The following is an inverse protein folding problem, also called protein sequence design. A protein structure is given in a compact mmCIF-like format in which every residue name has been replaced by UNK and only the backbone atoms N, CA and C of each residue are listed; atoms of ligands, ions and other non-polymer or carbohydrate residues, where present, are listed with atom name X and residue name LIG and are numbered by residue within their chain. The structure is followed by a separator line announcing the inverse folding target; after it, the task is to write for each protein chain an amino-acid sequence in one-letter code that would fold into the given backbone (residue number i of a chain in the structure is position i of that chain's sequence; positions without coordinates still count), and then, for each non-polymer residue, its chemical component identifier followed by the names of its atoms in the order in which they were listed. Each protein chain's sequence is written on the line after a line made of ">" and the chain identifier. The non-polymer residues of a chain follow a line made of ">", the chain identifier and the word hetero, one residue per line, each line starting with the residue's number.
data_IF_199012744305
#
_entry.id   IF_199012744305
#
_cell.length_a   1.000
_cell.length_b   1.000
_cell.length_c   1.000
_cell.angle_alpha   90.00
_cell.angle_beta   90.00
_cell.angle_gamma   90.00
#
_symmetry.space_group_name_H-M   'P 1'
#
loop_
_entity.id
_entity.type
_entity.pdbx_description
1 polymer ?
#
# COMPACT_ATOMS: atom_id res chain seq x y z
N UNK A 1 4.75 -16.58 4.21
CA UNK A 1 4.45 -15.54 3.00
C UNK A 1 3.57 -14.97 3.45
N UNK A 2 1.66 -14.81 3.75
CA UNK A 2 0.79 -14.15 3.80
C UNK A 2 0.88 -13.14 4.58
N UNK A 3 1.31 -13.63 6.06
CA UNK A 3 1.72 -12.13 7.29
C UNK A 3 2.66 -11.08 6.19
N UNK A 4 3.84 -11.30 5.57
CA UNK A 4 4.44 -10.33 5.23
C UNK A 4 3.39 -10.04 3.69
N UNK A 5 2.80 -10.52 3.30
CA UNK A 5 2.06 -9.72 2.24
C UNK A 5 0.86 -8.73 2.61
N UNK A 6 0.34 -9.28 4.11
CA UNK A 6 -0.60 -8.49 4.43
C UNK A 6 0.07 -7.24 4.85
N UNK A 7 1.37 -7.50 5.30
CA UNK A 7 2.55 -5.99 6.04
C UNK A 7 2.56 -5.24 4.87
N UNK A 8 2.93 -5.49 3.72
CA UNK A 8 3.13 -5.10 2.87
C UNK A 8 1.76 -4.01 2.13
N UNK A 9 0.48 -4.94 2.69
CA UNK A 9 -0.97 -4.28 1.92
C UNK A 9 -0.99 -2.73 2.89
N UNK A 10 -0.80 -3.07 3.99
CA UNK A 10 -0.80 -2.28 5.36
C UNK A 10 0.33 -0.70 4.46
N UNK A 11 1.05 -1.46 4.87
CA UNK A 11 2.37 -0.16 4.51
C UNK A 11 2.35 0.46 3.36
N UNK A 12 1.90 0.04 2.13
CA UNK A 12 1.45 0.39 0.98
C UNK A 12 -0.28 0.92 0.99
N UNK A 13 -0.56 0.48 1.72
CA UNK A 13 -2.36 0.97 1.69
C UNK A 13 -2.82 0.31 0.11
N UNK A 14 -2.27 -0.76 -0.30
CA UNK A 14 -3.10 -1.15 -1.63
C UNK A 14 -3.86 -1.94 -1.59
N UNK A 15 -4.73 -2.54 -2.43
CA UNK A 15 -5.37 -3.29 -2.44
C UNK A 15 -5.27 -4.67 -2.61
N UNK A 16 -5.96 -5.80 -1.89
CA UNK A 16 -5.62 -7.20 -1.63
C UNK A 16 -5.08 -7.73 -3.09
N UNK A 17 -6.12 -7.55 -4.14
CA UNK A 17 -5.15 -8.27 -5.96
C UNK A 17 -4.07 -7.40 -5.99
N UNK A 18 -3.90 -6.25 -6.08
CA UNK A 18 -2.84 -5.31 -6.07
C UNK A 18 -1.32 -5.95 -5.69
N UNK A 19 -1.63 -6.39 -4.33
CA UNK A 19 -0.45 -7.00 -3.45
C UNK A 19 -0.31 -8.27 -3.63
N UNK A 20 -1.48 -9.06 -4.01
CA UNK A 20 -1.07 -10.37 -4.22
C UNK A 20 -0.65 -10.85 -5.54
N UNK A 21 -0.83 -10.18 -6.56
CA UNK A 21 -0.12 -9.77 -7.79
C UNK A 21 0.70 -9.13 -8.33
N UNK A 22 1.70 -8.36 -7.22
CA UNK A 22 2.71 -8.23 -7.17
C UNK A 22 3.65 -8.77 -8.11
N UNK A 23 4.58 -8.30 -9.04
CA UNK A 23 5.27 -9.03 -9.40
C UNK A 23 6.85 -8.43 -9.23
N UNK A 24 8.14 -9.15 -9.67
CA UNK A 24 9.60 -8.64 -8.93
C UNK A 24 9.83 -7.39 -10.17
N UNK A 25 9.41 -7.54 -11.39
CA UNK A 25 9.34 -6.47 -12.40
C UNK A 25 8.48 -5.35 -12.09
N UNK A 26 7.49 -5.06 -11.00
CA UNK A 26 7.00 -4.04 -11.31
C UNK A 26 7.78 -3.21 -10.07
N UNK A 27 8.85 -3.84 -9.10
CA UNK A 27 9.46 -3.25 -8.03
C UNK A 27 10.50 -2.69 -8.61
N UNK A 28 11.10 -1.66 -7.95
CA UNK A 28 12.10 -0.81 -8.33
C UNK A 28 12.66 -0.44 -6.90
N UNK A 29 13.42 -0.86 -5.97
CA UNK A 29 14.07 -0.94 -4.74
C UNK A 29 15.01 0.15 -4.80
N UNK A 30 15.73 0.64 -6.22
CA UNK A 30 16.76 1.52 -5.67
C UNK A 30 16.29 3.08 -6.08
N UNK A 31 14.68 3.32 -6.89
CA UNK A 31 14.37 3.88 -6.68
C UNK A 31 13.29 4.21 -5.38
N UNK A 32 12.90 3.07 -5.01
CA UNK A 32 11.95 2.76 -3.47
C UNK A 32 10.56 3.40 -4.62
N UNK A 33 10.08 2.36 -5.34
CA UNK A 33 8.62 2.14 -6.54
C UNK A 33 8.14 0.94 -6.69
N UNK A 34 6.93 0.81 -6.69
CA UNK A 34 6.47 -0.14 -7.30
C UNK A 34 5.40 -0.06 -8.14
N UNK A 35 5.55 0.11 -9.66
CA UNK A 35 4.34 0.28 -10.72
C UNK A 35 3.43 -0.36 -10.67
N UNK A 36 2.53 -0.48 -10.60
CA UNK A 36 1.17 -1.26 -10.67
C UNK A 36 0.72 -0.63 -12.63
N UNK A 37 0.79 -2.41 -13.41
CA UNK A 37 0.67 -1.75 -14.37
C UNK A 37 -0.99 -1.83 -14.90
N UNK A 38 -1.38 -0.94 -15.98
CA UNK A 38 -2.74 -0.47 -16.11
C UNK A 38 -3.72 -1.79 -16.31
N UNK A 39 -2.92 -2.76 -16.53
CA UNK A 39 -3.84 -3.84 -16.71
C UNK A 39 -4.64 -4.27 -15.56
N UNK A 40 -4.21 -4.11 -14.49
CA UNK A 40 -3.90 -4.84 -12.88
C UNK A 40 -5.25 -3.65 -12.97
N UNK A 41 -5.03 -1.96 -12.90
CA UNK A 41 -5.75 -1.36 -12.41
C UNK A 41 -7.32 -1.09 -12.63
N UNK A 42 -8.09 -0.93 -11.45
CA UNK A 42 -9.15 -0.20 -11.83
C UNK A 42 -9.88 0.72 -12.96
N UNK A 43 -8.75 1.99 -13.33
CA UNK A 43 -8.64 2.76 -13.76
C UNK A 43 -8.14 2.94 -14.96
N UNK A 44 -7.52 1.73 -15.35
CA UNK A 44 -6.91 1.20 -16.69
C UNK A 44 -5.74 2.41 -16.86
N UNK A 45 -5.02 2.68 -15.54
CA UNK A 45 -3.98 3.65 -15.69
C UNK A 45 -3.02 2.93 -14.44
N UNK A 46 -1.37 2.80 -15.30
CA UNK A 46 -0.52 3.04 -14.12
C UNK A 46 -0.27 3.65 -12.85
N UNK A 47 -0.30 2.98 -11.84
CA UNK A 47 -0.44 3.15 -10.72
C UNK A 47 1.09 3.30 -9.78
N UNK A 48 1.93 4.53 -9.81
CA UNK A 48 3.21 4.60 -9.08
C UNK A 48 3.44 5.12 -7.67
N UNK A 49 3.30 3.43 -6.92
CA UNK A 49 3.23 3.51 -5.09
C UNK A 49 4.67 3.75 -4.83
N UNK A 50 4.97 5.06 -4.13
CA UNK A 50 5.96 5.03 -3.45
C UNK A 50 6.33 4.31 -2.00
N UNK A 51 7.35 3.56 -2.53
CA UNK A 51 7.41 2.54 -1.32
C UNK A 51 8.20 3.44 -0.05
N UNK A 52 7.86 2.96 1.19
CA UNK A 52 8.41 3.43 2.43
C UNK A 52 10.23 2.79 2.84
N UNK A 53 10.39 3.12 3.16
CA UNK A 53 11.93 2.59 4.25
C UNK A 53 11.47 0.79 4.57
N UNK A 54 10.62 1.25 5.50
CA UNK A 54 10.10 -0.19 5.84
C UNK A 54 9.73 -1.15 4.84
N UNK A 55 9.00 -0.58 4.10
CA UNK A 55 8.32 -1.45 2.64
C UNK A 55 9.48 -2.01 1.88
N UNK A 56 10.72 -1.12 1.73
CA UNK A 56 11.87 -1.99 0.90
C UNK A 56 12.73 -2.55 1.77
N UNK A 57 12.53 -2.51 2.95
CA UNK A 57 12.96 -3.54 4.16
C UNK A 57 12.84 -4.75 4.39
N UNK A 58 10.97 -4.48 3.37
CA UNK A 58 10.13 -5.73 4.07
C UNK A 58 10.79 -6.65 2.73
N UNK A 59 10.59 -5.91 1.77
CA UNK A 59 10.34 -6.57 0.53
C UNK A 59 12.34 -7.21 -0.02
N UNK A 60 13.24 -6.42 0.73
CA UNK A 60 14.63 -6.87 0.59
C UNK A 60 14.74 -8.23 1.42
N UNK A 61 13.92 -8.86 2.39
CA UNK A 61 13.74 -9.81 3.37
C UNK A 61 12.66 -10.77 2.46
N UNK A 62 12.34 -10.40 1.42
CA UNK A 62 11.37 -11.55 0.52
C UNK A 62 12.26 -12.76 0.04
N UNK A 63 11.89 -13.72 0.05
CA UNK A 63 12.72 -14.85 -0.44
C UNK A 63 12.33 -14.83 -1.97
N UNK A 64 13.45 -15.00 -2.84
CA UNK A 64 13.03 -14.92 -4.56
C UNK A 64 12.77 -16.34 -4.71
N UNK A 65 11.70 -16.96 -5.02
CA UNK A 65 11.44 -18.19 -5.69
C UNK A 65 12.22 -18.54 -6.83
N UNK A 66 13.12 -19.36 -7.24
CA UNK A 66 13.59 -19.59 -8.80
C UNK A 66 11.95 -19.86 -10.23
N UNK A 67 12.29 -18.88 -10.58
CA UNK A 67 11.14 -19.69 -11.60
C UNK A 67 9.47 -18.58 -11.32
N UNK A 68 9.48 -18.03 -10.30
CA UNK A 68 8.38 -17.38 -9.52
C UNK A 68 8.58 -15.99 -9.70
N UNK A 69 7.38 -15.37 -10.61
CA UNK A 69 7.84 -13.85 -10.83
C UNK A 69 6.68 -12.83 -9.90
N UNK A 70 6.17 -13.89 -8.91
CA UNK A 70 5.00 -13.23 -7.95
C UNK A 70 5.90 -12.84 -6.73
N UNK A 71 6.15 -11.41 -6.31
CA UNK A 71 6.86 -10.87 -4.70
C UNK A 71 6.04 -11.99 -3.79
N UNK A 72 4.92 -12.29 -3.48
CA UNK A 72 4.57 -12.82 -2.67
C UNK A 72 3.64 -14.93 -2.53
N UNK A 73 4.77 -15.61 -3.48
CA UNK A 73 4.76 -16.88 -3.68
C UNK A 73 3.23 -17.44 -2.89
N UNK A 74 2.94 -17.85 -3.90
CA UNK A 74 1.42 -18.68 -3.40
C UNK A 74 2.02 -20.27 -3.11
N UNK A 75 1.31 -21.23 -2.55
CA UNK A 75 1.92 -22.82 -2.08
C UNK A 75 1.85 -23.63 -3.76
N UNK A 76 1.33 -23.17 -5.18
CA UNK A 76 1.17 -23.97 -6.28
C UNK A 76 2.92 -23.26 -6.81
N UNK A 77 3.59 -24.12 -7.65
CA UNK A 77 4.79 -23.64 -8.00
C UNK A 77 4.82 -22.41 -9.35
N UNK A 78 4.98 -21.32 -9.33
CA UNK A 78 5.16 -20.38 -10.05
C UNK A 78 3.82 -19.47 -9.90
N UNK A 79 2.91 -19.45 -9.12
CA UNK A 79 1.50 -18.89 -8.17
C UNK A 79 2.01 -17.91 -7.57
N UNK A 80 1.19 -17.06 -7.03
CA UNK A 80 0.88 -15.57 -6.54
C UNK A 80 0.09 -16.23 -5.25
N UNK A 81 -0.43 -15.81 -4.40
CA UNK A 81 -1.04 -16.06 -2.93
C UNK A 81 -2.69 -16.06 -3.51
N UNK A 82 -2.81 -17.11 -3.16
CA UNK A 82 -4.41 -16.67 -2.86
C UNK A 82 -5.41 -15.52 -2.38
N UNK A 83 -6.37 -15.34 -2.89
CA UNK A 83 -6.88 -13.56 -2.91
C UNK A 83 -7.79 -13.83 -1.34
N UNK A 84 -7.82 -15.27 -0.83
CA UNK A 84 -8.34 -15.70 0.50
C UNK A 84 -7.06 -16.06 1.40
N UNK A 85 -6.00 -15.57 1.56
CA UNK A 85 -4.75 -16.09 2.01
C UNK A 85 -4.49 -15.12 3.24
N UNK A 86 -4.79 -13.58 2.45
CA UNK A 86 -4.36 -12.49 4.02
C UNK A 86 -5.64 -12.23 5.09
N UNK A 87 -6.71 -12.63 4.51
CA UNK A 87 -7.81 -12.34 5.45
C UNK A 87 -8.27 -14.18 6.20
N UNK A 88 -7.43 -15.10 5.52
CA UNK A 88 -7.61 -16.22 6.38
C UNK A 88 -6.00 -16.19 7.73
N UNK A 89 -5.47 -15.22 7.31
CA UNK A 89 -4.62 -15.32 8.40
C UNK A 89 -4.77 -14.37 9.25
N UNK A 90 -6.36 -13.19 9.48
CA UNK A 90 -6.56 -12.23 9.72
C UNK A 90 -7.33 -13.16 10.92
N UNK A 91 -8.07 -13.85 10.24
CA UNK A 91 -9.30 -14.46 10.81
C UNK A 91 -9.21 -15.70 11.37
N UNK A 92 -8.61 -16.42 11.02
CA UNK A 92 -7.99 -18.10 11.51
C UNK A 92 -6.99 -18.18 12.24
N UNK A 93 -6.12 -17.55 11.76
CA UNK A 93 -4.73 -17.49 12.63
C UNK A 93 -4.44 -16.44 13.66
N UNK A 94 -4.88 -15.55 13.36
CA UNK A 94 -4.73 -14.09 14.71
C UNK A 94 -6.31 -14.19 15.37
N UNK A 95 -7.27 -15.02 15.12
CA UNK A 95 -8.28 -14.95 15.52
C UNK A 95 -8.94 -13.26 15.89
N UNK A 96 -8.53 -12.40 14.75
CA UNK A 96 -9.38 -11.02 14.37
C UNK A 96 -10.53 -11.07 13.73
N UNK A 97 -11.70 -10.96 14.17
CA UNK A 97 -12.86 -11.46 12.95
C UNK A 97 -13.22 -9.91 12.74
N UNK A 98 -13.23 -9.22 13.48
CA UNK A 98 -14.12 -7.15 12.97
C UNK A 98 -13.75 -6.95 12.57
N UNK A 99 -12.10 -7.17 11.47
CA UNK A 99 -11.52 -6.24 10.74
C UNK A 99 -11.52 -6.91 9.29
N UNK A 100 -11.37 -6.50 7.77
CA UNK A 100 -10.85 -6.85 6.69
C UNK A 100 -9.66 -6.43 6.49
N UNK A 101 -8.77 -7.27 5.25
CA UNK A 101 -7.65 -6.94 4.96
C UNK A 101 -8.28 -4.93 4.02
N UNK A 102 -9.53 -5.30 3.96
CA UNK A 102 -9.88 -3.54 3.02
C UNK A 102 -9.85 -2.34 3.98
N UNK A 103 -9.80 -3.16 5.28
CA UNK A 103 -10.35 -2.20 6.50
C UNK A 103 -8.92 -1.41 6.09
N UNK A 104 -8.41 -1.44 6.30
CA UNK A 104 -6.24 -1.11 6.53
C UNK A 104 -6.64 -0.03 6.02
N UNK A 105 -7.19 0.34 4.53
CA UNK A 105 -7.28 1.16 3.64
C UNK A 105 -8.56 2.41 3.69
N UNK A 106 -9.13 2.04 4.48
CA UNK A 106 -10.07 3.02 5.80
C UNK A 106 -9.07 3.60 6.27
N UNK A 107 -8.56 3.14 7.52
CA UNK A 107 -7.97 3.42 8.66
C UNK A 107 -6.96 4.32 7.97
N UNK A 108 -5.92 3.86 6.83
CA UNK A 108 -5.32 4.88 6.18
C UNK A 108 -5.51 5.93 5.96
N UNK A 109 -6.49 6.42 5.23
CA UNK A 109 -7.38 7.62 4.48
C UNK A 109 -8.09 8.28 5.78
N UNK A 110 -8.32 7.36 7.02
CA UNK A 110 -9.00 8.30 8.17
C UNK A 110 -8.01 9.12 8.75
N UNK A 111 -6.78 7.87 8.97
CA UNK A 111 -5.28 8.40 9.71
C UNK A 111 -4.75 9.28 9.19
N UNK A 112 -4.91 9.79 7.90
CA UNK A 112 -4.41 11.05 7.09
C UNK A 112 -5.48 12.16 6.73
N UNK A 113 -6.49 12.32 6.64
CA UNK A 113 -7.28 13.02 7.69
C UNK A 113 -7.35 13.51 8.86
N UNK A 114 -7.06 12.82 9.59
CA UNK A 114 -7.53 12.86 11.10
C UNK A 114 -6.31 13.69 11.45
N UNK A 115 -5.09 13.32 11.46
CA UNK A 115 -4.08 13.05 12.23
C UNK A 115 -2.76 14.18 11.11
N UNK A 116 -3.01 14.21 10.14
CA UNK A 116 -1.81 14.94 9.25
C UNK A 116 -2.73 16.14 8.62
N UNK A 117 -1.81 17.47 7.69
CA UNK A 117 -2.22 17.95 7.18
C UNK A 117 -1.93 18.31 5.64
N UNK A 118 -1.67 16.55 4.97
CA UNK A 118 -1.89 16.41 3.68
C UNK A 118 -2.90 16.39 2.93
N UNK A 119 -2.75 17.35 1.99
CA UNK A 119 -4.36 17.30 1.08
C UNK A 119 -4.55 16.02 0.61
N UNK A 120 -6.27 16.44 0.77
CA UNK A 120 -7.02 15.08 0.48
C UNK A 120 -6.62 14.50 -0.81
N UNK A 121 -6.30 15.62 -1.92
CA UNK A 121 -5.58 15.02 -3.17
C UNK A 121 -4.37 14.05 -3.43
N UNK A 122 -3.99 14.49 -2.89
CA UNK A 122 -2.60 13.33 -1.91
C UNK A 122 -2.50 11.85 -1.86
N UNK A 123 -3.50 12.22 -0.46
CA UNK A 123 -3.68 10.87 -0.37
C UNK A 123 -5.10 9.86 -1.54
N UNK A 124 -6.19 10.74 -1.64
CA UNK A 124 -6.84 10.18 -3.11
C UNK A 124 -6.09 9.44 -4.12
N UNK A 125 -5.15 10.01 -4.11
CA UNK A 125 -3.88 9.57 -5.19
C UNK A 125 -2.95 8.29 -4.61
N UNK A 126 -2.36 8.30 -3.04
CA UNK A 126 -2.31 7.65 -2.74
C UNK A 126 -3.15 5.76 -2.69
N UNK A 127 -4.08 6.53 -2.59
CA UNK A 127 -5.46 5.21 -2.82
C UNK A 127 -6.13 4.95 -4.46
N UNK A 128 -4.92 5.65 -5.22
CA UNK A 128 -5.60 5.56 -6.51
C UNK A 128 -7.06 5.77 -6.82
N UNK A 129 -7.48 6.43 -6.45
CA UNK A 129 -8.91 7.03 -5.85
C UNK A 129 -8.90 7.94 -7.27
N UNK A 130 -9.97 8.21 -8.07
CA UNK A 130 -10.46 9.38 -8.78
C UNK A 130 -10.65 10.83 -8.30
N UNK A 131 -10.01 11.99 -8.36
CA UNK A 131 -10.10 12.96 -7.45
C UNK A 131 -10.78 14.06 -8.57
N UNK A 132 -11.56 14.90 -8.01
CA UNK A 132 -11.98 15.72 -9.40
C UNK A 132 -12.82 15.11 -10.29
N UNK A 133 -13.39 15.99 -11.14
CA UNK A 133 -14.15 15.96 -12.30
C UNK A 133 -13.01 15.11 -13.66
N UNK A 134 -13.65 14.92 -14.65
CA UNK A 134 -13.01 14.47 -15.88
C UNK A 134 -12.33 15.42 -16.65
N UNK A 135 -12.58 16.90 -16.45
CA UNK A 135 -12.18 17.81 -16.70
C UNK A 135 -10.63 17.96 -15.69
N UNK A 136 -10.92 18.27 -14.82
CA UNK A 136 -9.70 18.37 -13.65
C UNK A 136 -8.68 16.91 -14.07
N UNK A 137 -8.98 15.69 -13.94
CA UNK A 137 -8.26 14.92 -13.83
C UNK A 137 -7.56 14.77 -15.41
N UNK A 138 -8.01 15.52 -16.60
CA UNK A 138 -7.11 15.49 -17.88
C UNK A 138 -5.69 16.41 -17.81
N UNK A 139 -6.53 17.46 -17.04
CA UNK A 139 -5.50 18.83 -16.75
C UNK A 139 -4.36 18.33 -15.36
N UNK A 140 -4.10 17.51 -15.17
CA UNK A 140 -3.47 16.78 -13.86
C UNK A 140 -1.93 16.23 -14.54
N UNK A 141 -1.56 16.66 -14.84
CA UNK A 141 0.05 16.29 -15.36
C UNK A 141 0.62 15.68 -14.31
N UNK A 142 0.61 15.78 -12.98
CA UNK A 142 1.85 15.49 -11.56
C UNK A 142 0.65 14.20 -11.22
N UNK A 143 1.44 13.00 -10.56
CA UNK A 143 0.80 12.10 -9.93
C UNK A 143 0.87 12.33 -8.46
N UNK A 144 1.85 13.32 -8.30
CA UNK A 144 2.38 14.03 -6.85
C UNK A 144 2.96 13.02 -6.15
N UNK A 145 4.12 12.04 -6.70
CA UNK A 145 4.81 11.29 -6.20
C UNK A 145 5.64 11.63 -5.02
N UNK A 146 6.52 12.72 -5.44
CA UNK A 146 7.38 13.19 -4.04
C UNK A 146 6.43 13.63 -2.60
N UNK A 147 5.54 13.82 -2.80
CA UNK A 147 4.16 14.33 -1.66
C UNK A 147 3.66 12.90 -1.13
N UNK A 148 3.35 12.39 -2.25
CA UNK A 148 3.20 10.93 -1.77
C UNK A 148 4.11 9.83 -0.78
N UNK A 149 5.50 10.55 -1.50
CA UNK A 149 6.69 9.55 -0.45
C UNK A 149 6.51 10.04 1.03
N UNK A 150 6.84 11.32 0.78
CA UNK A 150 6.36 11.80 2.97
C UNK A 150 5.49 11.09 3.32
N UNK A 151 4.18 11.13 2.62
CA UNK A 151 2.88 10.62 3.00
C UNK A 151 2.94 9.22 3.75
N UNK A 152 3.94 8.20 2.71
CA UNK A 152 3.78 6.86 3.14
C UNK A 152 4.75 6.29 3.95
N UNK A 153 5.89 7.64 4.08
CA UNK A 153 6.71 7.20 5.02
C UNK A 153 6.12 7.60 6.70
N UNK A 154 5.31 8.56 6.77
CA UNK A 154 4.81 9.15 7.96
C UNK A 154 3.41 7.87 8.44
N UNK A 155 2.98 7.13 7.25
CA UNK A 155 2.28 6.02 7.53
C UNK A 155 3.12 5.07 7.92
N UNK A 156 3.84 3.94 7.08
CA UNK A 156 4.43 3.53 7.67
C UNK A 156 5.53 4.13 9.66
N UNK A 157 5.51 4.71 9.68
CA UNK A 157 6.39 5.14 10.75
C UNK A 157 5.05 5.26 12.25
N UNK A 158 3.62 5.51 11.95
CA UNK A 158 2.45 5.29 12.31
C UNK A 158 2.20 3.48 12.93
N UNK A 159 2.21 3.28 11.62
CA UNK A 159 2.00 1.71 11.60
C UNK A 159 2.75 1.02 12.49
N UNK A 160 4.84 1.70 12.58
CA UNK A 160 5.67 1.29 13.00
C UNK A 160 5.59 1.77 14.54
N UNK A 161 4.88 2.18 14.75
CA UNK A 161 4.88 3.21 16.54
C UNK A 161 6.07 3.44 16.35
N UNK A 162 6.98 4.29 15.60
CA UNK A 162 7.85 5.05 15.85
C UNK A 162 7.34 6.65 15.89
N UNK A 163 6.38 7.07 15.67
CA UNK A 163 5.62 8.29 15.88
C UNK A 163 5.41 8.52 17.19
N UNK A 164 6.71 9.33 17.83
CA UNK A 164 6.66 9.22 19.69
C UNK A 164 4.98 10.24 19.61
N UNK A 165 4.21 9.95 20.81
CA UNK A 165 2.95 10.65 21.26
C UNK A 165 3.37 12.51 21.31
N UNK A 166 4.27 13.18 21.14
CA UNK A 166 4.31 14.27 21.37
C UNK A 166 4.25 15.03 19.70
N UNK A 167 3.75 14.00 18.39
CA UNK A 167 3.48 14.88 17.61
C UNK A 167 1.88 14.70 17.40
N UNK A 168 1.12 14.10 18.26
CA UNK A 168 -0.26 14.61 18.24
C UNK A 168 -0.31 16.40 18.36
N UNK A 169 -0.76 17.07 17.22
CA UNK A 169 -1.09 18.21 17.29
C UNK A 169 -2.92 18.52 18.49
N UNK A 170 -2.22 18.98 19.78
CA UNK A 170 -3.62 19.56 20.38
C UNK A 170 -4.43 20.25 19.58
N UNK A 171 -5.26 20.00 18.90
CA UNK A 171 -6.98 20.61 18.25
C UNK A 171 -7.10 21.66 19.39
N UNK A 172 -6.54 22.99 19.83
CA UNK A 172 -7.33 23.90 20.90
C UNK A 172 -8.54 23.86 20.13
N UNK A 173 -9.51 23.43 21.26
CA UNK A 173 -10.60 23.96 21.40
C UNK A 173 -10.70 25.60 21.23
#
# INVERSE_FOLDING_TARGET
>A
MAAIALRFTILTAARTNETIGATWDEIDLERGLWTIPAARMKMRRDHRVPLSQAAIDLLKAVPREKGNAHVFAGMRKGSGLSNVAMLGLLKVRMGVTDITVHGFRSTFRDWAGDHTEFPREVVEAALAHAVGDATEQAYRRSDALERRRVLMEAWADYTLGKVAASNVLQLRA
#
